data_IF_020919780468
#
_entry.id   IF_020919780468
#
_cell.length_a   1.000
_cell.length_b   1.000
_cell.length_c   1.000
_cell.angle_alpha   90.00
_cell.angle_beta   90.00
_cell.angle_gamma   90.00
#
_symmetry.space_group_name_H-M   'P 1'
#
loop_
_entity.id
_entity.type
_entity.pdbx_description
1 polymer ?
#
# COMPACT_ATOMS: atom_id res chain seq x y z
N UNK A 1 -8.07 -14.72 -0.68
CA UNK A 1 -7.29 -14.49 -2.02
C UNK A 1 -7.47 -14.79 -3.51
N UNK A 2 -6.79 -13.96 -4.05
CA UNK A 2 -6.59 -14.03 -5.60
C UNK A 2 -6.84 -15.55 -5.85
N UNK A 3 -7.85 -15.82 -6.58
CA UNK A 3 -7.74 -17.29 -7.25
C UNK A 3 -6.58 -18.05 -8.63
N UNK A 4 -5.86 -17.26 -8.83
CA UNK A 4 -4.43 -17.90 -9.13
C UNK A 4 -4.76 -17.27 -10.66
N UNK A 5 -5.61 -16.82 -11.38
CA UNK A 5 -5.66 -16.49 -12.68
C UNK A 5 -5.69 -15.23 -13.23
N UNK A 6 -5.79 -14.19 -12.18
CA UNK A 6 -5.73 -12.65 -12.34
C UNK A 6 -4.19 -11.86 -12.37
N UNK A 7 -4.00 -11.44 -13.33
CA UNK A 7 -2.37 -10.82 -13.90
C UNK A 7 -2.60 -9.26 -13.42
N UNK A 8 -3.91 -8.73 -12.63
CA UNK A 8 -4.00 -7.41 -12.45
C UNK A 8 -5.02 -7.28 -11.54
N UNK A 9 -5.45 -6.40 -10.58
CA UNK A 9 -6.46 -6.02 -9.50
C UNK A 9 -6.78 -4.69 -9.66
N UNK A 10 -7.78 -3.98 -10.15
CA UNK A 10 -8.06 -3.00 -10.42
C UNK A 10 -9.29 -2.19 -9.31
N UNK A 11 -8.74 -1.25 -9.10
CA UNK A 11 -9.76 -0.72 -8.37
C UNK A 11 -10.26 0.59 -8.09
N UNK A 12 -11.47 0.92 -8.46
CA UNK A 12 -12.31 2.14 -8.77
C UNK A 12 -12.48 2.94 -7.38
N UNK A 13 -12.05 3.81 -6.81
CA UNK A 13 -12.59 4.71 -5.73
C UNK A 13 -13.55 5.24 -5.73
N UNK A 14 -14.50 4.92 -5.01
CA UNK A 14 -15.77 5.53 -4.95
C UNK A 14 -15.79 7.07 -4.82
N UNK A 15 -14.78 7.57 -4.04
CA UNK A 15 -13.79 9.14 -3.62
C UNK A 15 -12.88 9.37 -4.15
N UNK A 16 -12.38 9.92 -5.32
CA UNK A 16 -11.01 10.26 -5.20
C UNK A 16 -10.12 11.05 -4.31
N UNK A 17 -9.24 10.22 -3.80
CA UNK A 17 -8.50 10.16 -2.46
C UNK A 17 -7.08 10.94 -2.58
N UNK A 18 -6.22 11.51 -2.19
CA UNK A 18 -4.21 11.62 -2.18
C UNK A 18 -3.88 9.83 -1.85
N UNK A 19 -3.05 9.60 -2.77
CA UNK A 19 -2.94 8.21 -2.69
C UNK A 19 -1.66 8.46 -1.56
N UNK A 20 -0.93 7.75 -0.83
CA UNK A 20 0.36 8.00 0.33
C UNK A 20 0.47 6.62 0.57
N UNK A 21 -0.10 5.32 0.59
CA UNK A 21 0.66 3.89 0.65
C UNK A 21 -0.33 3.14 0.51
N UNK A 22 0.23 1.61 0.08
CA UNK A 22 -0.74 0.70 -0.70
C UNK A 22 -0.17 -0.45 0.69
N UNK A 23 -1.31 -1.39 1.07
CA UNK A 23 -0.32 -2.41 1.93
C UNK A 23 -1.00 -3.70 1.10
N UNK A 24 0.32 -4.57 0.62
CA UNK A 24 -0.57 -5.79 0.32
C UNK A 24 0.37 -7.00 0.73
N UNK A 25 -0.86 -8.06 1.16
CA UNK A 25 -0.39 -8.74 1.95
C UNK A 25 -0.65 -10.21 1.07
N UNK A 26 -0.02 -11.18 0.68
CA UNK A 26 0.54 -12.28 -0.44
C UNK A 26 0.21 -13.83 0.76
N UNK A 27 -0.27 -14.96 -0.33
CA UNK A 27 -0.24 -16.28 0.20
C UNK A 27 1.33 -16.64 -0.01
N UNK A 28 2.19 -16.43 -0.64
CA UNK A 28 3.20 -16.65 -0.53
C UNK A 28 4.42 -15.62 -0.53
N UNK A 29 5.58 -15.63 -0.08
CA UNK A 29 6.91 -14.80 0.64
C UNK A 29 7.19 -14.36 -0.20
N UNK A 30 7.41 -15.38 -1.55
CA UNK A 30 8.45 -15.20 -2.69
C UNK A 30 7.91 -14.08 -4.32
N UNK A 31 6.77 -13.59 -3.56
CA UNK A 31 5.90 -12.70 -4.77
C UNK A 31 6.00 -11.24 -4.32
N UNK A 32 6.52 -11.03 -3.30
CA UNK A 32 6.29 -9.45 -2.66
C UNK A 32 6.80 -8.51 -3.81
N UNK A 33 8.02 -8.88 -4.98
CA UNK A 33 8.67 -8.06 -5.49
C UNK A 33 8.26 -8.29 -6.70
N UNK A 34 7.16 -9.03 -7.03
CA UNK A 34 6.87 -9.46 -8.49
C UNK A 34 5.58 -8.83 -9.41
N UNK A 35 5.38 -7.68 -8.39
CA UNK A 35 3.92 -6.39 -8.38
C UNK A 35 4.49 -5.64 -8.79
N UNK A 36 3.70 -4.77 -9.45
CA UNK A 36 3.74 -2.79 -9.57
C UNK A 36 2.71 -2.15 -9.07
N UNK A 37 2.88 -1.51 -8.54
CA UNK A 37 1.31 -0.30 -8.45
C UNK A 37 1.85 0.70 -9.58
N UNK A 38 0.36 1.08 -10.09
CA UNK A 38 -0.06 2.03 -10.86
C UNK A 38 -1.30 2.76 -10.51
N UNK A 39 -1.35 4.18 -10.63
CA UNK A 39 -2.70 4.85 -10.46
C UNK A 39 -3.24 5.45 -11.34
N UNK A 40 -4.59 5.85 -11.06
CA UNK A 40 -5.37 6.44 -12.29
C UNK A 40 -5.71 7.84 -11.23
N UNK A 41 -5.03 9.33 -12.26
CA UNK A 41 -5.57 10.28 -11.54
C UNK A 41 -6.97 10.75 -11.57
N UNK A 42 -8.03 11.56 -11.27
CA UNK A 42 -9.01 11.99 -10.85
C UNK A 42 -9.08 12.86 -12.55
N UNK A 43 -8.16 13.42 -13.16
CA UNK A 43 -8.04 14.46 -14.29
C UNK A 43 -8.68 12.81 -15.61
N UNK A 44 -8.12 11.74 -15.24
CA UNK A 44 -8.37 10.95 -16.49
C UNK A 44 -7.14 10.86 -17.41
N UNK A 45 -6.02 11.20 -16.80
CA UNK A 45 -4.46 10.95 -17.41
C UNK A 45 -4.43 9.66 -17.81
N UNK A 46 -5.07 8.74 -17.83
CA UNK A 46 -4.61 7.62 -17.41
C UNK A 46 -3.86 7.21 -16.69
N UNK A 47 -3.90 5.40 -16.34
CA UNK A 47 -2.20 5.09 -15.71
C UNK A 47 -0.60 5.97 -15.45
N UNK A 48 -0.86 6.04 -14.04
CA UNK A 48 0.51 6.80 -13.93
C UNK A 48 1.35 5.75 -13.07
N UNK A 49 2.58 5.57 -13.23
CA UNK A 49 3.28 4.39 -12.45
C UNK A 49 3.83 5.94 -11.10
N UNK A 50 3.73 4.66 -10.04
CA UNK A 50 4.47 5.81 -8.97
C UNK A 50 5.69 5.67 -9.07
N UNK A 51 6.05 7.13 -8.50
CA UNK A 51 7.34 7.82 -8.41
C UNK A 51 7.52 8.94 -7.22
N UNK A 52 7.85 8.96 -6.51
CA UNK A 52 9.04 8.05 -5.78
C UNK A 52 8.35 6.70 -5.22
N UNK A 53 8.01 5.32 -6.28
CA UNK A 53 7.75 4.20 -5.37
C UNK A 53 8.86 3.99 -4.55
N UNK A 54 8.77 3.50 -2.96
CA UNK A 54 9.36 3.16 -2.07
C UNK A 54 8.82 1.78 -1.35
N UNK A 55 9.29 0.75 -1.15
CA UNK A 55 9.24 -0.43 -0.40
C UNK A 55 9.43 -0.85 0.64
N UNK A 56 8.73 -1.15 1.78
CA UNK A 56 9.10 -1.68 2.92
C UNK A 56 8.48 -3.32 3.39
N UNK A 57 9.09 -4.24 3.51
CA UNK A 57 8.88 -5.73 3.95
C UNK A 57 8.28 -5.61 4.91
N UNK A 58 7.22 -5.91 5.56
CA UNK A 58 6.40 -5.38 7.14
C UNK A 58 6.99 -6.97 7.42
N UNK A 59 6.06 -7.97 7.17
CA UNK A 59 6.57 -9.03 7.63
C UNK A 59 6.97 -10.12 6.10
N UNK A 60 7.17 -11.92 6.03
CA UNK A 60 7.90 -12.36 4.69
C UNK A 60 6.35 -12.33 3.83
N UNK A 61 5.06 -11.82 4.16
CA UNK A 61 3.98 -11.74 3.17
C UNK A 61 3.42 -11.00 3.05
N UNK A 62 3.83 -9.43 3.53
CA UNK A 62 3.86 -8.33 3.85
C UNK A 62 4.71 -7.17 3.08
N UNK A 63 3.78 -6.58 2.47
CA UNK A 63 4.95 -5.48 1.54
C UNK A 63 3.94 -4.26 1.53
N UNK A 64 4.48 -3.52 2.34
CA UNK A 64 3.69 -1.56 2.24
C UNK A 64 4.81 -0.68 0.98
N UNK A 65 4.15 -0.29 -0.09
CA UNK A 65 4.34 0.39 -1.39
C UNK A 65 3.94 1.57 -1.07
N UNK A 66 4.96 2.28 -0.29
CA UNK A 66 4.58 4.00 -0.16
C UNK A 66 4.74 4.85 -1.84
N UNK A 67 3.22 5.74 -2.08
CA UNK A 67 3.24 6.06 -3.35
C UNK A 67 2.67 7.50 -2.84
N UNK A 68 3.07 8.37 -2.74
CA UNK A 68 2.35 9.49 -2.40
C UNK A 68 1.91 10.36 -3.85
N UNK A 69 1.13 10.42 -4.04
CA UNK A 69 0.36 11.57 -4.99
C UNK A 69 -0.09 12.88 -4.94
N UNK A 70 0.18 13.92 -4.92
CA UNK A 70 0.06 15.38 -4.87
C UNK A 70 -1.72 15.59 -5.22
N UNK A 71 -1.89 14.77 -6.73
CA UNK A 71 -3.57 14.92 -6.87
C UNK A 71 -4.58 13.62 -6.66
N UNK A 72 -5.44 13.94 -6.31
CA UNK A 72 -6.80 12.96 -6.08
C UNK A 72 -6.87 11.52 -7.18
N UNK A 73 -6.15 10.53 -6.41
CA UNK A 73 -6.64 9.02 -7.42
C UNK A 73 -7.99 8.57 -7.49
N UNK A 74 -7.96 8.30 -8.84
CA UNK A 74 -10.01 7.78 -8.71
C UNK A 74 -9.60 6.09 -9.18
N UNK A 75 -8.77 5.75 -9.49
CA UNK A 75 -8.35 4.08 -9.35
C UNK A 75 -6.99 3.66 -9.01
N UNK A 76 -6.04 2.54 -8.11
CA UNK A 76 -5.24 2.01 -8.48
C UNK A 76 -5.49 0.51 -8.71
N UNK A 77 -4.18 0.61 -9.54
CA UNK A 77 -3.76 -0.74 -9.90
C UNK A 77 -2.73 -1.49 -9.68
N UNK A 78 -2.56 -3.08 -9.68
CA UNK A 78 -1.54 -3.27 -8.93
C UNK A 78 -1.39 -4.98 -10.02
N UNK A 79 -0.46 -4.74 -10.46
CA UNK A 79 -0.10 -5.91 -11.78
C UNK A 79 0.73 -6.32 -11.84
N UNK A 80 1.59 -7.81 -12.43
CA UNK A 80 2.49 -8.38 -12.08
C UNK A 80 1.85 -9.76 -11.61
N UNK A 81 3.12 -10.73 -12.04
CA UNK A 81 3.03 -12.04 -11.61
C UNK A 81 2.42 -12.26 -10.15
N UNK A 82 3.02 -11.62 -9.20
CA UNK A 82 2.27 -11.72 -7.80
C UNK A 82 1.36 -11.53 -7.61
N UNK A 83 0.50 -11.09 -8.61
CA UNK A 83 -0.99 -10.88 -7.83
C UNK A 83 -1.82 -11.68 -8.13
N UNK A 84 -1.31 -13.22 -8.28
CA UNK A 84 -1.74 -14.37 -8.45
C UNK A 84 -2.09 -15.14 -7.29
N UNK A 85 -1.06 -14.38 -6.42
CA UNK A 85 -1.11 -14.39 -4.57
C UNK A 85 -1.83 -13.54 -3.97
N UNK A 86 -2.04 -12.62 -4.35
CA UNK A 86 -2.26 -11.48 -3.38
C UNK A 86 -3.50 -12.00 -2.89
N UNK A 87 -3.66 -11.68 -1.59
CA UNK A 87 -4.80 -12.43 -0.30
C UNK A 87 -5.67 -10.86 0.18
N UNK A 88 -4.83 -9.94 0.25
CA UNK A 88 -5.64 -8.71 0.63
C UNK A 88 -4.53 -7.42 0.37
N UNK A 89 -5.67 -6.37 -0.10
CA UNK A 89 -4.77 -4.85 -0.59
C UNK A 89 -6.10 -3.71 0.16
N UNK A 90 -4.62 -3.02 0.53
CA UNK A 90 -4.95 -1.45 1.57
C UNK A 90 -4.34 -0.37 1.03
N UNK A 91 -5.39 0.12 1.15
CA UNK A 91 -5.25 1.57 0.52
C UNK A 91 -5.59 3.07 1.41
N UNK A 92 -5.01 3.45 1.77
CA UNK A 92 -4.41 4.92 2.51
C UNK A 92 -4.43 5.93 2.14
N UNK A 93 -5.09 6.77 2.03
CA UNK A 93 -4.84 8.66 2.18
C UNK A 93 -4.23 8.75 3.36
N UNK A 94 -3.48 9.08 3.41
CA UNK A 94 -2.84 9.81 4.43
C UNK A 94 -2.82 11.42 4.17
N UNK A 95 -4.11 12.30 5.47
CA UNK A 95 -3.53 13.92 4.70
C UNK A 95 -1.97 14.43 5.13
N UNK A 96 -1.54 14.55 3.77
CA UNK A 96 -0.60 14.99 4.09
C UNK A 96 0.07 16.04 3.35
N UNK A 97 -0.97 17.34 3.85
CA UNK A 97 -0.79 18.54 3.69
C UNK A 97 0.86 19.23 3.09
N UNK A 98 1.04 19.05 1.80
CA UNK A 98 2.77 19.14 1.97
C UNK A 98 3.12 20.26 1.75
N UNK A 99 3.97 20.90 2.81
CA UNK A 99 5.27 21.51 3.06
C UNK A 99 6.52 20.92 2.39
N UNK A 100 7.15 21.66 1.85
CA UNK A 100 8.54 20.45 1.73
C UNK A 100 9.45 20.18 3.07
N UNK A 101 9.54 20.32 3.53
CA UNK A 101 9.70 20.30 5.22
C UNK A 101 9.07 19.01 5.86
N UNK A 102 8.09 18.48 5.12
CA UNK A 102 7.27 17.43 5.94
C UNK A 102 7.93 15.88 5.58
N UNK A 103 8.75 15.77 4.52
CA UNK A 103 9.09 14.57 4.01
C UNK A 103 10.24 14.42 5.23
N UNK A 104 11.40 14.91 5.74
CA UNK A 104 12.46 14.92 6.59
C UNK A 104 11.79 14.51 8.13
N UNK A 105 10.72 14.94 8.24
CA UNK A 105 10.15 14.25 9.76
C UNK A 105 9.62 13.09 9.40
N UNK A 106 8.58 12.79 8.24
CA UNK A 106 8.52 11.46 8.00
C UNK A 106 9.14 10.16 7.68
N UNK A 107 10.44 10.27 7.25
CA UNK A 107 11.64 9.26 7.97
C UNK A 107 11.68 8.84 9.20
N UNK A 108 11.35 9.53 10.00
CA UNK A 108 11.57 9.36 11.44
C UNK A 108 9.73 8.71 11.95
N UNK A 109 8.70 9.38 11.46
CA UNK A 109 7.52 8.78 12.32
C UNK A 109 7.12 7.69 11.52
N UNK A 110 7.89 7.53 9.93
CA UNK A 110 7.34 6.04 9.29
C UNK A 110 7.64 5.26 9.68
N UNK A 111 9.23 5.32 10.32
CA UNK A 111 9.85 4.22 11.66
C UNK A 111 9.13 4.03 12.62
N UNK A 112 9.05 5.41 13.20
CA UNK A 112 8.06 5.23 14.38
C UNK A 112 6.82 4.29 14.73
N UNK A 113 5.78 4.61 12.99
CA UNK A 113 4.85 4.25 13.00
C UNK A 113 4.93 2.79 12.55
N UNK A 114 5.81 2.29 12.25
CA UNK A 114 5.82 0.73 11.88
C UNK A 114 6.34 0.14 13.25
N UNK A 115 7.04 0.85 13.88
CA UNK A 115 7.74 0.40 15.04
C UNK A 115 6.07 0.41 16.44
N UNK A 116 5.35 1.62 16.64
CA UNK A 116 4.48 1.64 16.86
C UNK A 116 3.32 0.66 17.02
N UNK A 117 2.77 0.69 15.24
CA UNK A 117 1.98 -0.65 14.96
C UNK A 117 2.49 -1.75 15.50
N UNK A 118 3.86 -1.97 15.20
CA UNK A 118 4.03 -3.74 15.99
C UNK A 118 3.96 -3.92 17.14
N UNK A 119 4.01 -2.81 18.58
CA UNK A 119 3.35 -3.11 19.81
C UNK A 119 2.19 -2.91 19.98
N UNK A 120 1.14 -1.91 19.25
CA UNK A 120 -0.42 -2.23 19.18
C UNK A 120 -0.60 -3.45 18.78
N UNK A 121 -0.29 -3.99 17.10
CA UNK A 121 -0.56 -4.91 16.41
C UNK A 121 -0.45 -6.12 17.68
N UNK A 122 0.79 -6.32 18.25
CA UNK A 122 0.98 -7.46 19.35
C UNK A 122 -0.10 -7.47 20.56
N UNK A 123 -0.67 -6.40 21.10
CA UNK A 123 -1.27 -6.16 21.36
C UNK A 123 -2.86 -6.71 21.26
N UNK A 124 -3.13 -6.47 20.41
CA UNK A 124 -4.56 -7.06 19.32
C UNK A 124 -4.53 -8.37 19.70
N UNK A 125 -3.05 -8.86 19.23
CA UNK A 125 -3.27 -10.26 18.43
C UNK A 125 -3.17 -11.08 19.86
N UNK A 126 -2.27 -10.70 21.19
CA UNK A 126 -2.49 -11.39 22.45
C UNK A 126 -3.69 -11.28 22.70
N UNK A 127 -4.71 -10.79 22.61
CA UNK A 127 -6.42 -10.12 23.11
C UNK A 127 -7.13 -11.41 22.74
N UNK A 128 -6.76 -11.69 21.05
CA UNK A 128 -7.68 -12.82 20.42
C UNK A 128 -7.27 -14.13 20.65
N UNK A 129 -5.89 -14.45 21.34
CA UNK A 129 -5.37 -16.06 22.05
C UNK A 129 -5.95 -16.05 23.36
N UNK A 130 -6.82 -15.55 23.80
CA UNK A 130 -7.50 -16.24 24.85
C UNK A 130 -9.29 -15.92 25.15
N UNK A 131 -10.37 -16.16 23.93
CA UNK A 131 -11.37 -16.31 24.18
C UNK A 131 -11.46 -17.73 22.97
#
# INVERSE_FOLDING_TARGET
>A
CNGGTAQAVNIKLNTPIPLTWVRLVFREPGLLDQVQLTYEDSNGAGPSPCDPERRARVDPRTVDIMCPTETPVAAVSVGGAGVAALCSLDISAGTCTASKHSVGLWRQTFKHSVGLWRQTFKHSVGLWRQT
#
